data_IF_490873165700
#
_entry.id   IF_490873165700
#
_cell.length_a   1.000
_cell.length_b   1.000
_cell.length_c   1.000
_cell.angle_alpha   90.00
_cell.angle_beta   90.00
_cell.angle_gamma   90.00
#
_symmetry.space_group_name_H-M   'P 1'
#
loop_
_entity.id
_entity.type
_entity.pdbx_description
1 polymer ?
#
# COMPACT_ATOMS: atom_id res chain seq x y z
N UNK A 1 -1.09 25.94 22.00
CA UNK A 1 -0.42 24.72 22.07
C UNK A 1 -0.76 24.00 22.81
N UNK A 2 -1.01 22.40 21.72
CA UNK A 2 -1.71 21.25 22.07
C UNK A 2 -0.85 20.57 23.20
N UNK A 3 -1.46 19.99 24.38
CA UNK A 3 -1.17 19.40 25.42
C UNK A 3 -0.25 17.87 25.03
N UNK A 4 0.76 17.62 25.43
CA UNK A 4 1.54 16.61 25.49
C UNK A 4 0.50 15.17 25.96
N UNK A 5 0.04 14.42 25.30
CA UNK A 5 -0.45 13.21 25.61
C UNK A 5 0.14 12.12 26.12
N UNK A 6 0.34 12.33 27.71
CA UNK A 6 1.49 10.93 28.55
C UNK A 6 0.39 9.51 28.91
N UNK A 7 0.98 8.92 28.87
CA UNK A 7 0.24 7.35 29.54
C UNK A 7 1.45 6.84 30.31
N UNK A 8 0.97 6.20 31.43
CA UNK A 8 1.75 5.63 32.36
C UNK A 8 2.24 4.78 31.71
N UNK A 9 3.39 3.95 31.99
CA UNK A 9 4.24 2.75 31.71
C UNK A 9 3.24 1.15 32.10
N UNK A 10 2.53 1.71 33.29
CA UNK A 10 1.78 0.81 33.99
C UNK A 10 0.08 0.46 32.82
N UNK A 11 -0.04 1.52 32.88
CA UNK A 11 -1.46 1.79 32.07
C UNK A 11 -1.33 1.15 30.75
N UNK A 12 -0.48 1.59 30.12
CA UNK A 12 -0.16 1.11 28.59
C UNK A 12 0.12 -0.88 29.14
N UNK A 13 1.30 -0.56 29.94
CA UNK A 13 1.03 -2.19 29.56
C UNK A 13 -0.01 -3.12 30.27
N UNK A 14 -1.28 -2.90 30.83
CA UNK A 14 -2.47 -3.74 31.12
C UNK A 14 -3.28 -3.17 29.98
N UNK A 15 -3.18 -2.22 29.34
CA UNK A 15 -4.27 -2.02 27.89
C UNK A 15 -3.76 -3.12 27.04
N UNK A 16 -5.30 -3.71 26.86
CA UNK A 16 -5.29 -4.49 25.23
C UNK A 16 -5.31 -3.90 24.07
N UNK A 17 -4.46 -3.73 23.54
CA UNK A 17 -4.00 -3.32 22.10
C UNK A 17 -4.40 -3.87 21.11
N UNK A 18 -4.90 -3.26 19.94
CA UNK A 18 -5.07 -4.35 18.68
C UNK A 18 -3.54 -4.45 18.21
N UNK A 19 -3.35 -5.52 17.75
CA UNK A 19 -2.41 -5.84 17.14
C UNK A 19 -2.25 -4.92 15.50
N UNK A 20 -1.46 -4.85 14.89
CA UNK A 20 -1.19 -4.01 13.90
C UNK A 20 -1.93 -5.25 12.66
N UNK A 21 -2.64 -4.73 11.51
CA UNK A 21 -3.18 -5.78 10.41
C UNK A 21 -2.01 -5.91 9.61
N UNK A 22 -1.80 -7.05 9.29
CA UNK A 22 -0.60 -7.21 8.88
C UNK A 22 -1.34 -7.45 6.88
N UNK A 23 -0.33 -7.46 6.12
CA UNK A 23 -1.12 -7.47 4.64
C UNK A 23 -0.31 -8.69 4.39
N UNK A 24 1.06 -8.85 4.48
CA UNK A 24 1.61 -9.93 5.10
C UNK A 24 2.02 -10.48 5.49
N UNK A 25 1.86 -12.09 6.30
CA UNK A 25 1.75 -12.54 7.97
C UNK A 25 3.32 -12.19 8.16
N UNK A 26 3.64 -11.22 9.13
CA UNK A 26 4.94 -11.49 9.66
C UNK A 26 6.05 -10.79 8.86
N UNK A 27 5.72 -9.79 7.69
CA UNK A 27 6.71 -9.53 6.80
C UNK A 27 6.20 -8.07 6.38
N UNK A 28 4.55 -7.60 6.28
CA UNK A 28 3.92 -6.44 5.60
C UNK A 28 2.66 -6.10 6.46
N UNK A 29 2.95 -5.10 7.59
CA UNK A 29 2.09 -4.83 8.24
C UNK A 29 1.53 -3.29 7.48
N UNK A 30 0.34 -2.58 7.70
CA UNK A 30 -0.55 -1.43 7.78
C UNK A 30 0.35 -0.32 8.09
N UNK A 31 0.27 0.81 6.94
CA UNK A 31 1.72 1.70 7.59
C UNK A 31 2.41 1.90 6.25
N UNK A 32 3.54 2.71 6.13
CA UNK A 32 4.62 3.50 5.03
C UNK A 32 5.45 1.93 5.21
N UNK A 33 5.87 0.92 4.33
CA UNK A 33 6.99 0.05 4.00
C UNK A 33 7.67 1.00 2.60
N UNK A 34 9.06 0.74 2.92
CA UNK A 34 9.87 1.47 2.09
C UNK A 34 10.71 0.01 1.58
N UNK A 35 10.78 -0.13 0.16
CA UNK A 35 11.38 -1.25 -0.78
C UNK A 35 12.86 -0.90 -0.98
N UNK A 36 13.97 -0.74 -0.44
CA UNK A 36 15.45 0.33 -0.84
C UNK A 36 16.18 -1.43 -1.90
N UNK A 37 17.08 -1.02 -2.66
CA UNK A 37 18.48 -1.47 -3.02
C UNK A 37 18.49 -0.89 -4.50
N UNK A 38 19.64 -1.76 -5.23
CA UNK A 38 20.53 -1.24 -6.31
C UNK A 38 19.26 -0.90 -7.63
N UNK A 39 19.39 -0.23 -8.30
CA UNK A 39 18.84 -0.18 -9.67
C UNK A 39 18.94 -1.69 -10.54
N UNK A 40 18.08 -1.87 -10.98
CA UNK A 40 17.57 -3.20 -11.99
C UNK A 40 17.76 -4.74 -11.27
N UNK A 41 17.76 -4.80 -9.90
CA UNK A 41 17.32 -5.39 -9.35
C UNK A 41 16.01 -6.28 -9.03
N UNK A 42 15.15 -5.84 -10.31
CA UNK A 42 13.69 -6.66 -10.27
C UNK A 42 12.95 -5.84 -9.22
N UNK A 43 12.73 -4.85 -8.16
CA UNK A 43 12.51 -4.32 -7.01
C UNK A 43 10.53 -4.31 -7.82
N UNK A 44 10.77 -3.30 -8.83
CA UNK A 44 9.22 -3.34 -10.06
C UNK A 44 8.29 -4.63 -10.15
N UNK A 45 9.07 -5.60 -10.34
CA UNK A 45 8.73 -6.70 -10.96
C UNK A 45 8.08 -7.25 -9.64
N UNK A 46 9.06 -7.25 -8.28
CA UNK A 46 8.66 -7.67 -6.62
C UNK A 46 7.36 -7.19 -6.35
N UNK A 47 6.86 -5.57 -6.40
CA UNK A 47 6.19 -4.72 -5.49
C UNK A 47 4.72 -5.45 -6.91
N UNK A 48 4.99 -5.52 -8.29
CA UNK A 48 3.57 -5.75 -9.05
C UNK A 48 3.35 -7.06 -8.58
N UNK A 49 4.16 -8.06 -8.54
CA UNK A 49 3.67 -9.12 -7.68
C UNK A 49 3.14 -9.30 -7.04
N UNK A 50 3.80 -8.59 -5.63
CA UNK A 50 3.05 -8.53 -4.36
C UNK A 50 1.26 -7.92 -4.10
N UNK A 51 1.39 -6.46 -5.36
CA UNK A 51 0.09 -6.22 -5.63
C UNK A 51 -1.10 -7.31 -6.05
N UNK A 52 -0.54 -8.26 -7.08
CA UNK A 52 -1.19 -9.58 -7.40
C UNK A 52 -1.96 -10.13 -6.60
N UNK A 53 -0.62 -10.86 -5.61
CA UNK A 53 -1.14 -11.43 -4.67
C UNK A 53 -1.79 -10.91 -3.43
N UNK A 54 -1.63 -9.98 -3.11
CA UNK A 54 -2.20 -9.07 -1.96
C UNK A 54 -3.92 -9.02 -2.39
N UNK A 55 -3.69 -8.49 -3.74
CA UNK A 55 -5.35 -7.83 -4.41
C UNK A 55 -6.24 -9.81 -4.30
N UNK A 56 -5.75 -10.64 -4.65
CA UNK A 56 -5.76 -12.02 -4.99
C UNK A 56 -6.48 -12.73 -3.31
N UNK A 57 -5.19 -12.36 -2.74
CA UNK A 57 -5.81 -12.84 -0.81
C UNK A 57 -4.44 -14.20 -1.17
N UNK A 58 -3.56 -14.37 -2.24
CA UNK A 58 -2.94 -15.49 -2.29
C UNK A 58 -1.59 -15.63 -1.53
N UNK A 59 -1.03 -16.81 -1.23
CA UNK A 59 0.01 -16.81 -0.31
C UNK A 59 1.42 -16.24 -0.99
N UNK A 60 1.97 -15.50 0.38
CA UNK A 60 3.48 -14.76 -0.45
C UNK A 60 4.42 -15.56 0.49
N UNK A 61 5.28 -16.44 -0.68
CA UNK A 61 6.11 -17.03 -0.11
C UNK A 61 6.13 -17.85 1.14
N UNK A 62 4.50 -18.78 1.21
CA UNK A 62 3.51 -19.42 2.38
C UNK A 62 3.28 -18.86 3.28
N UNK A 63 3.02 -17.29 3.11
CA UNK A 63 2.91 -16.84 4.14
C UNK A 63 1.34 -16.30 4.15
N UNK A 64 0.86 -16.13 5.12
CA UNK A 64 -0.81 -15.81 4.64
C UNK A 64 -1.15 -13.98 4.57
N UNK A 65 -1.96 -13.69 3.31
CA UNK A 65 -2.02 -12.60 2.87
C UNK A 65 -3.32 -12.22 3.16
N UNK A 66 -3.55 -10.81 3.40
CA UNK A 66 -5.13 -10.00 3.84
C UNK A 66 -5.64 -9.47 2.73
N UNK A 67 -6.25 -9.97 1.62
CA UNK A 67 -7.04 -9.73 0.75
C UNK A 67 -7.49 -8.18 0.59
N UNK A 68 -7.27 -7.68 -0.19
CA UNK A 68 -7.15 -6.24 -0.40
C UNK A 68 -7.68 -5.49 -1.37
N UNK A 69 -8.40 -4.57 -1.78
CA UNK A 69 -8.24 -3.58 -3.00
C UNK A 69 -6.59 -2.86 -2.79
N UNK A 70 -6.40 -2.92 -3.80
CA UNK A 70 -4.62 -2.37 -4.74
C UNK A 70 -4.65 -1.45 -5.16
N UNK A 71 -4.17 0.08 -5.24
CA UNK A 71 -3.78 0.91 -5.85
C UNK A 71 -1.81 0.93 -6.15
N UNK A 72 -1.40 0.55 -7.80
CA UNK A 72 -0.26 0.75 -8.05
C UNK A 72 -0.45 1.76 -8.96
N UNK A 73 0.97 2.87 -8.70
CA UNK A 73 1.13 3.73 -8.98
C UNK A 73 2.43 3.96 -10.05
N UNK A 74 2.16 3.49 -11.15
CA UNK A 74 3.33 3.16 -12.25
C UNK A 74 3.94 4.30 -12.73
N UNK A 75 4.47 5.54 -12.27
CA UNK A 75 4.81 6.82 -12.59
C UNK A 75 6.06 7.00 -13.21
N UNK A 76 7.17 5.19 -13.55
CA UNK A 76 7.55 5.27 -14.80
C UNK A 76 7.41 4.07 -15.44
N UNK A 77 7.11 3.32 -15.41
CA UNK A 77 6.53 2.44 -16.69
C UNK A 77 5.00 3.32 -17.24
N UNK A 78 5.56 2.58 -18.66
CA UNK A 78 4.29 2.34 -19.51
C UNK A 78 2.94 1.27 -19.40
N UNK A 79 1.46 1.72 -19.94
CA UNK A 79 0.44 1.11 -19.54
C UNK A 79 0.98 -0.35 -20.62
N UNK A 80 1.56 -0.33 -21.72
CA UNK A 80 1.99 -1.46 -22.36
C UNK A 80 2.85 -2.63 -21.42
N UNK A 81 3.77 -1.89 -21.07
CA UNK A 81 4.81 -1.79 -20.27
C UNK A 81 4.50 -2.97 -19.20
N UNK A 82 3.42 -2.49 -18.20
CA UNK A 82 2.92 -2.91 -17.10
C UNK A 82 1.93 -3.90 -17.91
N UNK A 83 1.48 -3.99 -19.08
CA UNK A 83 0.80 -4.59 -19.42
C UNK A 83 1.60 -6.58 -19.40
N UNK A 84 2.74 -6.07 -20.43
CA UNK A 84 3.59 -7.23 -20.71
C UNK A 84 3.77 -7.81 -18.99
N UNK A 85 4.43 -7.38 -18.19
CA UNK A 85 4.64 -7.56 -17.09
C UNK A 85 3.44 -8.89 -15.89
N UNK A 86 2.04 -8.16 -16.11
CA UNK A 86 1.16 -8.45 -16.06
C UNK A 86 0.62 -10.14 -16.48
N UNK A 87 0.65 -9.99 -17.67
CA UNK A 87 0.65 -11.47 -18.83
C UNK A 87 1.87 -12.29 -18.18
N UNK A 88 2.76 -11.99 -17.90
CA UNK A 88 4.07 -12.57 -17.38
C UNK A 88 3.77 -13.57 -15.92
N UNK A 89 3.13 -12.54 -14.90
CA UNK A 89 3.31 -13.13 -13.88
C UNK A 89 1.49 -13.87 -13.56
N UNK A 90 0.54 -13.63 -14.09
CA UNK A 90 -0.83 -13.80 -14.11
C UNK A 90 -1.42 -14.47 -15.00
N UNK A 91 -2.18 -15.29 -15.02
CA UNK A 91 -3.20 -15.80 -16.37
C UNK A 91 -4.37 -14.87 -16.07
N UNK A 92 -4.99 -15.64 -14.94
CA UNK A 92 -6.83 -14.48 -14.50
C UNK A 92 -6.22 -12.84 -13.39
N UNK A 93 -6.08 -11.99 -14.26
CA UNK A 93 -5.87 -10.78 -13.64
C UNK A 93 -6.84 -10.79 -12.81
N UNK A 94 -6.41 -9.68 -11.07
CA UNK A 94 -7.42 -9.88 -10.08
C UNK A 94 -8.37 -8.35 -10.56
N UNK A 95 -9.96 -8.29 -10.21
CA UNK A 95 -10.08 -6.73 -10.65
C UNK A 95 -10.33 -5.76 -9.55
N UNK A 96 -9.82 -5.96 -8.08
CA UNK A 96 -9.27 -4.90 -7.39
C UNK A 96 -8.12 -4.67 -7.46
N UNK A 97 -7.17 -4.49 -8.57
CA UNK A 97 -5.79 -3.99 -8.82
C UNK A 97 -6.19 -3.12 -9.84
N UNK A 98 -5.71 -1.76 -9.43
CA UNK A 98 -5.64 -0.50 -9.96
C UNK A 98 -4.39 -0.46 -9.98
N UNK A 99 -4.42 0.78 -11.05
CA UNK A 99 -3.11 1.10 -11.95
C UNK A 99 -3.12 2.47 -12.22
N UNK A 100 -2.44 3.44 -11.46
CA UNK A 100 -2.12 4.98 -12.10
C UNK A 100 -0.58 5.17 -12.86
N UNK A 101 -0.76 5.78 -14.07
CA UNK A 101 0.60 6.25 -14.67
C UNK A 101 1.40 7.99 -14.70
N UNK A 102 -0.31 8.32 -13.98
CA UNK A 102 0.52 9.44 -13.40
C UNK A 102 -0.31 10.08 -12.23
N UNK A 103 0.42 11.08 -11.71
CA UNK A 103 -0.65 11.70 -10.13
C UNK A 103 0.46 13.56 -10.29
N UNK A 104 -0.42 13.99 -9.90
CA UNK A 104 -0.02 15.68 -9.00
C UNK A 104 1.07 15.13 -8.01
N UNK A 105 1.12 16.59 -7.23
CA UNK A 105 2.94 16.53 -6.91
C UNK A 105 2.12 16.02 -5.23
N UNK A 106 2.93 15.37 -5.00
CA UNK A 106 2.97 15.16 -3.55
C UNK A 106 3.14 16.48 -2.66
N UNK A 107 1.98 15.93 -1.09
CA UNK A 107 1.80 16.72 -0.45
C UNK A 107 1.07 17.94 -1.03
N UNK A 108 -0.09 18.38 -2.02
CA UNK A 108 -0.78 18.94 -2.91
C UNK A 108 -2.16 18.18 -3.29
N UNK A 109 -1.64 17.93 -4.42
CA UNK A 109 -2.70 16.80 -5.30
C UNK A 109 -2.97 15.67 -5.18
N UNK A 110 -1.81 14.84 -4.80
CA UNK A 110 -2.00 13.47 -4.51
C UNK A 110 -2.35 13.20 -3.60
N UNK A 111 -2.84 13.37 -2.47
CA UNK A 111 -3.73 13.09 -1.32
C UNK A 111 -4.88 13.15 -1.73
N UNK A 112 -5.55 14.24 -2.50
CA UNK A 112 -7.10 14.70 -2.87
C UNK A 112 -7.55 13.52 -4.28
N UNK A 113 -5.93 13.32 -5.06
CA UNK A 113 -6.44 12.35 -6.28
C UNK A 113 -6.67 10.95 -5.04
N UNK A 114 -6.34 9.79 -4.33
CA UNK A 114 -6.14 8.94 -3.75
C UNK A 114 -7.42 8.94 -2.97
N UNK A 115 -7.72 10.30 -2.23
CA UNK A 115 -9.21 10.15 -1.51
C UNK A 115 -10.17 10.15 -3.13
N UNK A 116 -10.23 11.01 -3.98
CA UNK A 116 -11.02 10.75 -5.15
C UNK A 116 -11.36 9.30 -5.59
N UNK A 117 -10.21 8.08 -6.01
CA UNK A 117 -10.01 7.16 -6.18
C UNK A 117 -10.57 6.34 -5.52
N UNK A 118 -10.45 6.35 -4.03
CA UNK A 118 -11.40 5.72 -3.13
C UNK A 118 -12.56 5.98 -2.89
N UNK A 119 -13.21 7.09 -3.44
CA UNK A 119 -14.62 7.03 -2.75
C UNK A 119 -15.34 6.42 -4.67
N UNK A 120 -14.30 6.49 -5.19
CA UNK A 120 -14.99 6.32 -6.79
C UNK A 120 -14.77 4.35 -6.89
N UNK A 121 -14.55 3.58 -5.94
CA UNK A 121 -13.86 2.43 -5.95
C UNK A 121 -14.32 2.03 -4.60
N UNK A 122 -15.48 2.16 -3.95
CA UNK A 122 -15.49 1.50 -2.78
C UNK A 122 -15.53 0.13 -2.53
N UNK A 123 -14.59 -0.35 -1.45
CA UNK A 123 -14.52 -1.63 -1.45
C UNK A 123 -16.00 -2.24 -1.00
N UNK A 124 -16.22 -3.57 -1.84
CA UNK A 124 -17.22 -4.35 -1.57
C UNK A 124 -18.00 -3.85 0.42
N UNK A 125 -18.88 -3.70 0.72
CA UNK A 125 -19.70 -3.49 1.97
C UNK A 125 -19.59 -4.97 2.70
N UNK A 126 -18.73 -5.72 3.25
CA UNK A 126 -18.36 -7.11 3.83
C UNK A 126 -18.23 -6.60 5.62
N UNK A 127 -19.26 -6.39 6.37
CA UNK A 127 -19.02 -6.51 7.64
C UNK A 127 -18.30 -5.22 8.55
N UNK A 128 -18.77 -4.31 8.88
CA UNK A 128 -18.30 -4.32 10.38
C UNK A 128 -16.74 -3.58 10.41
N UNK A 129 -16.46 -2.37 10.46
CA UNK A 129 -15.19 -1.95 11.70
C UNK A 129 -14.10 -1.60 10.54
N UNK A 130 -13.45 -1.44 9.26
CA UNK A 130 -12.59 -1.21 8.51
C UNK A 130 -13.01 -0.44 7.97
N UNK A 131 -11.92 0.86 7.83
CA UNK A 131 -11.87 2.07 7.40
C UNK A 131 -10.97 2.39 6.57
N UNK A 132 -9.84 1.52 6.00
CA UNK A 132 -9.06 1.26 5.27
C UNK A 132 -8.73 0.02 4.37
N UNK A 133 -9.42 -0.04 3.21
CA UNK A 133 -9.41 -1.49 2.85
C UNK A 133 -8.24 -1.43 1.02
N UNK A 134 -7.30 -0.30 1.35
CA UNK A 134 -6.99 -0.17 0.11
C UNK A 134 -5.06 -0.21 0.69
N UNK A 135 -4.37 -0.49 0.00
CA UNK A 135 -2.71 -0.55 0.06
C UNK A 135 -2.21 -0.06 -1.55
N UNK A 136 -1.75 1.05 -1.01
CA UNK A 136 -1.48 2.44 -2.40
C UNK A 136 0.30 1.84 -2.65
N UNK A 137 0.78 1.51 -3.87
CA UNK A 137 2.29 0.99 -4.08
C UNK A 137 2.59 2.32 -4.79
N UNK A 138 3.58 3.03 -4.72
CA UNK A 138 3.99 3.73 -5.03
C UNK A 138 5.71 3.80 -5.39
N UNK A 139 6.19 3.75 -7.08
CA UNK A 139 7.32 3.33 -7.02
C UNK A 139 8.20 5.18 -7.60
N UNK A 140 9.38 5.35 -6.98
CA UNK A 140 9.86 6.59 -6.91
C UNK A 140 11.04 5.94 -7.57
N UNK A 141 12.15 6.28 -8.72
CA UNK A 141 13.38 6.47 -9.23
C UNK A 141 14.28 6.99 -8.28
N UNK A 142 14.93 5.67 -7.78
CA UNK A 142 16.30 6.65 -6.39
C UNK A 142 17.19 7.75 -7.12
N UNK A 143 16.51 8.90 -6.66
CA UNK A 143 17.38 10.16 -6.41
C UNK A 143 16.79 11.45 -6.23
N UNK A 144 16.31 11.05 -5.16
CA UNK A 144 15.87 12.89 -4.53
C UNK A 144 15.89 12.12 -3.04
N UNK A 145 16.52 13.50 -1.95
CA UNK A 145 16.59 13.53 -0.54
C UNK A 145 15.00 13.28 0.05
N UNK A 146 14.74 12.83 0.46
CA UNK A 146 13.27 12.58 1.23
C UNK A 146 13.30 14.04 1.57
N UNK A 147 12.02 14.41 1.79
CA UNK A 147 11.55 15.24 2.68
C UNK A 147 11.44 14.90 4.01
N UNK A 148 11.61 15.88 5.19
CA UNK A 148 11.18 14.93 6.29
C UNK A 148 9.55 15.01 6.58
N UNK A 149 9.61 13.51 6.69
CA UNK A 149 8.36 13.23 7.39
C UNK A 149 6.82 13.57 7.17
N UNK A 150 6.18 13.05 6.26
CA UNK A 150 5.08 13.35 5.92
C UNK A 150 4.17 12.03 6.36
N UNK A 151 3.31 12.17 8.06
CA UNK A 151 2.68 10.88 8.03
C UNK A 151 1.48 11.04 7.44
N UNK A 152 1.40 9.95 6.27
CA UNK A 152 0.10 9.90 5.44
C UNK A 152 -1.05 8.62 6.18
N UNK A 153 -2.09 9.53 7.33
CA UNK A 153 -3.11 8.98 7.20
C UNK A 153 -2.88 7.88 8.20
N UNK A 154 -3.19 8.80 9.61
CA UNK A 154 -3.58 7.75 10.77
C UNK A 154 -5.36 9.06 10.74
N UNK A 155 -6.14 8.98 10.36
CA UNK A 155 -7.62 9.30 10.94
C UNK A 155 -8.63 8.21 10.56
#
# INVERSE_FOLDING_TARGET
>A
MEKLHLISAETLFYTPLDHPRMLIDGILSNGLAILSGDSKIGKSWLVLWLGIKISQGEPVWGLPTSKTDVIYLALEDTDWRIQQRMQDLVDNPPNNLHFGFSCGKLGAELEGQIKLALEEHPAPACSSSIRYRWFVIMFHPGSMPMPRTTRICQH
#
